data_IF_923765216571
#
_entry.id   IF_923765216571
#
_cell.length_a   1.000
_cell.length_b   1.000
_cell.length_c   1.000
_cell.angle_alpha   90.00
_cell.angle_beta   90.00
_cell.angle_gamma   90.00
#
_symmetry.space_group_name_H-M   'P 1'
#
loop_
_entity.id
_entity.type
_entity.pdbx_description
1 polymer ?
#
# COMPACT_ATOMS: atom_id res chain seq x y z
N UNK A 1 10.47 -16.71 1.65
CA UNK A 1 9.92 -15.24 1.66
C UNK A 1 9.76 -15.18 0.54
N UNK A 2 10.69 -15.06 -0.95
CA UNK A 2 10.15 -14.19 -2.06
C UNK A 2 8.75 -14.92 -2.78
N UNK A 3 8.35 -16.13 -1.77
CA UNK A 3 7.14 -16.69 -2.51
C UNK A 3 6.33 -15.80 -1.95
N UNK A 4 6.26 -15.02 -1.10
CA UNK A 4 4.86 -14.65 -0.42
C UNK A 4 4.73 -12.72 -0.70
N UNK A 5 3.12 -12.28 -0.80
CA UNK A 5 2.94 -11.69 -1.47
C UNK A 5 2.21 -10.70 -0.36
N UNK A 6 2.30 -9.41 -0.49
CA UNK A 6 1.20 -8.39 -0.28
C UNK A 6 -0.49 -8.73 -0.78
N UNK A 7 -1.01 -8.02 0.04
CA UNK A 7 -2.50 -7.48 -0.67
C UNK A 7 -2.68 -6.18 -0.50
N UNK A 8 -2.38 -5.45 -1.83
CA UNK A 8 -2.42 -4.19 -2.20
C UNK A 8 -4.23 -4.00 -3.19
N UNK A 9 -4.19 -2.45 -2.53
CA UNK A 9 -5.69 -2.08 -3.88
C UNK A 9 -4.76 -0.85 -3.81
N UNK A 10 -5.64 -0.64 -5.45
CA UNK A 10 -5.84 0.20 -6.00
C UNK A 10 -6.87 1.17 -6.01
N UNK A 11 -7.28 2.29 -5.62
CA UNK A 11 -7.61 3.41 -5.09
C UNK A 11 -8.46 3.58 -6.98
N UNK A 12 -9.94 4.01 -6.87
CA UNK A 12 -10.47 3.93 -8.39
C UNK A 12 -10.30 5.63 -8.41
N UNK A 13 -10.46 5.51 -9.95
CA UNK A 13 -9.81 7.10 -10.29
C UNK A 13 -10.98 8.06 -10.23
N UNK A 14 -12.26 7.91 -10.19
CA UNK A 14 -13.47 8.35 -9.59
C UNK A 14 -13.85 9.12 -8.64
N UNK A 15 -12.64 8.44 -7.88
CA UNK A 15 -12.66 9.17 -6.63
C UNK A 15 -11.31 10.17 -6.09
N UNK A 16 -11.50 11.37 -5.42
CA UNK A 16 -11.06 12.71 -5.04
C UNK A 16 -10.67 12.61 -3.78
N UNK A 17 -9.79 13.11 -2.78
CA UNK A 17 -8.41 12.72 -3.32
C UNK A 17 -8.16 11.39 -3.52
N UNK A 18 -7.04 11.44 -3.73
CA UNK A 18 -5.88 9.85 -4.03
C UNK A 18 -6.26 9.13 -4.88
N UNK A 19 -7.01 9.39 -5.86
CA UNK A 19 -7.11 8.33 -7.26
C UNK A 19 -6.00 7.74 -7.88
N UNK A 20 -5.96 6.54 -7.97
CA UNK A 20 -4.86 5.43 -8.57
C UNK A 20 -4.12 5.47 -7.88
N UNK A 21 -4.10 5.60 -6.22
CA UNK A 21 -3.18 5.71 -5.34
C UNK A 21 -3.08 4.45 -4.71
N UNK A 22 -2.13 3.42 -4.42
CA UNK A 22 -2.09 1.64 -3.73
C UNK A 22 -1.97 1.82 -2.47
N UNK A 23 -2.28 1.12 -2.16
CA UNK A 23 -2.69 1.07 -0.42
C UNK A 23 -2.56 -0.55 0.35
N UNK A 24 -2.73 -0.39 1.55
CA UNK A 24 -3.34 -1.70 2.12
C UNK A 24 -5.11 -1.38 2.49
N UNK A 25 -5.65 -2.92 2.03
CA UNK A 25 -6.98 -3.02 2.28
C UNK A 25 -6.95 -1.95 4.05
N UNK A 26 -8.08 -0.95 4.09
CA UNK A 26 -8.20 -0.86 5.24
C UNK A 26 -9.00 0.64 5.37
N UNK A 27 -9.87 1.33 6.62
CA UNK A 27 -10.75 2.68 6.67
C UNK A 27 -10.56 3.09 8.12
N UNK A 28 -11.69 3.55 8.21
CA UNK A 28 -12.02 4.37 9.50
C UNK A 28 -12.81 3.37 9.99
N UNK A 29 -12.36 3.47 11.63
CA UNK A 29 -12.63 2.31 12.41
C UNK A 29 -14.50 3.41 12.55
N UNK A 30 -15.12 2.30 13.02
CA UNK A 30 -17.01 2.46 13.23
C UNK A 30 -16.85 1.55 14.70
N UNK A 31 -17.97 2.27 15.29
CA UNK A 31 -17.79 2.13 16.47
C UNK A 31 -18.16 0.89 17.37
N UNK A 32 -18.58 0.24 16.40
CA UNK A 32 -19.09 -1.55 16.23
C UNK A 32 -17.75 -2.61 16.45
N UNK A 33 -16.38 -1.82 15.54
CA UNK A 33 -14.88 -2.73 15.22
C UNK A 33 -14.42 -3.08 16.47
N UNK A 34 -14.60 -2.87 17.58
CA UNK A 34 -13.42 -3.14 18.81
C UNK A 34 -11.85 -3.14 18.91
N UNK A 35 -11.93 -2.02 17.61
CA UNK A 35 -10.30 -1.21 17.52
C UNK A 35 -9.33 -1.93 16.37
N UNK A 36 -8.75 -1.45 16.11
CA UNK A 36 -7.78 -1.93 14.69
C UNK A 36 -7.74 -3.29 13.97
N UNK A 37 -7.92 -4.10 14.80
CA UNK A 37 -7.71 -5.37 14.15
C UNK A 37 -9.56 -5.48 13.40
N UNK A 38 -10.53 -5.43 14.12
CA UNK A 38 -11.56 -5.37 14.03
C UNK A 38 -12.13 -4.59 12.50
N UNK A 39 -11.16 -3.43 12.58
CA UNK A 39 -11.32 -2.56 11.25
C UNK A 39 -10.92 -3.16 9.83
N UNK A 40 -9.56 -3.35 10.45
CA UNK A 40 -9.06 -3.94 9.31
C UNK A 40 -9.79 -6.01 8.95
N UNK A 41 -9.72 -5.92 9.80
CA UNK A 41 -11.03 -7.62 9.35
C UNK A 41 -12.35 -6.98 8.83
N UNK A 42 -12.84 -6.04 8.95
CA UNK A 42 -14.23 -5.88 8.44
C UNK A 42 -14.02 -5.13 7.00
N UNK A 43 -12.91 -4.07 6.55
CA UNK A 43 -12.59 -3.53 5.04
C UNK A 43 -11.92 -4.15 4.37
N UNK A 44 -10.83 -5.32 4.97
CA UNK A 44 -10.39 -6.23 3.91
C UNK A 44 -11.91 -6.79 2.96
N UNK A 45 -12.63 -7.42 3.94
CA UNK A 45 -13.31 -8.35 2.65
C UNK A 45 -14.25 -7.42 1.74
N UNK A 46 -14.71 -6.13 2.78
CA UNK A 46 -15.40 -5.04 1.53
C UNK A 46 -14.93 -4.50 0.69
N UNK A 47 -13.51 -4.59 0.53
CA UNK A 47 -12.72 -4.16 -0.59
C UNK A 47 -12.20 -5.10 -1.59
N UNK A 48 -11.81 -5.95 -0.88
CA UNK A 48 -10.99 -7.18 -1.69
C UNK A 48 -11.85 -8.63 -1.69
N UNK A 49 -13.04 -8.63 -1.10
CA UNK A 49 -13.63 -9.99 -0.74
C UNK A 49 -12.75 -10.80 -0.17
N UNK A 50 -11.54 -10.57 0.60
CA UNK A 50 -10.70 -11.78 1.42
C UNK A 50 -11.63 -12.62 2.74
N UNK A 51 -11.92 -13.62 2.90
CA UNK A 51 -12.29 -14.39 3.80
C UNK A 51 -11.69 -14.14 4.91
N UNK A 52 -12.01 -13.23 5.89
CA UNK A 52 -11.87 -13.04 7.14
C UNK A 52 -11.38 -14.36 8.02
N UNK A 53 -12.39 -15.28 7.66
CA UNK A 53 -11.74 -16.78 8.71
C UNK A 53 -10.49 -17.62 8.21
N UNK A 54 -9.70 -16.85 7.00
CA UNK A 54 -8.68 -17.16 6.28
C UNK A 54 -7.38 -16.57 6.90
N UNK A 55 -7.24 -15.45 7.88
CA UNK A 55 -6.37 -14.58 8.07
C UNK A 55 -6.36 -14.41 9.57
N UNK A 56 -4.91 -14.82 9.55
CA UNK A 56 -4.64 -14.51 11.17
C UNK A 56 -4.09 -13.30 11.51
N UNK A 57 -4.74 -12.25 12.27
CA UNK A 57 -4.17 -10.90 12.98
C UNK A 57 -2.77 -11.70 13.98
N UNK A 58 -1.81 -11.07 13.46
CA UNK A 58 -0.45 -11.21 13.74
C UNK A 58 -0.08 -10.00 15.40
N UNK A 59 -0.15 -8.86 15.13
CA UNK A 59 0.55 -7.77 15.76
C UNK A 59 -0.83 -6.65 15.26
N UNK A 60 -0.57 -5.43 16.22
CA UNK A 60 -1.02 -3.91 15.85
C UNK A 60 0.49 -3.30 15.80
N UNK A 61 0.73 -2.37 15.06
CA UNK A 61 1.79 -1.81 14.74
C UNK A 61 1.65 -0.50 15.52
N UNK A 62 2.86 0.37 15.96
CA UNK A 62 2.49 1.94 16.59
C UNK A 62 1.74 2.49 15.64
N UNK A 63 0.73 3.22 16.02
CA UNK A 63 -0.11 4.41 15.32
C UNK A 63 1.07 5.43 14.75
N UNK A 64 0.52 5.77 13.29
CA UNK A 64 1.60 6.91 12.80
C UNK A 64 0.36 7.66 12.06
N UNK A 65 1.07 9.29 12.69
CA UNK A 65 0.33 10.20 12.04
C UNK A 65 1.02 10.62 10.50
N UNK A 66 -0.36 11.11 9.54
CA UNK A 66 0.17 11.50 8.36
C UNK A 66 -0.11 12.78 8.36
N UNK A 67 0.66 13.35 8.62
CA UNK A 67 0.62 15.07 8.44
C UNK A 67 -0.55 15.65 7.24
N UNK A 68 -0.48 15.24 5.86
CA UNK A 68 -1.06 15.93 4.88
C UNK A 68 -2.84 15.39 5.25
N UNK A 69 -3.26 14.15 5.61
CA UNK A 69 -4.42 14.09 5.57
C UNK A 69 -5.14 13.65 7.28
N UNK A 70 -4.01 14.41 8.16
CA UNK A 70 -4.74 14.13 9.62
C UNK A 70 -4.79 13.02 10.37
N UNK A 71 -4.84 12.03 9.54
CA UNK A 71 -5.09 10.34 10.13
C UNK A 71 -4.01 9.76 11.29
N UNK A 72 -4.35 9.18 11.78
CA UNK A 72 -4.01 8.07 12.81
C UNK A 72 -4.08 6.85 11.93
N UNK A 73 -3.02 6.29 11.85
CA UNK A 73 -3.11 4.61 10.85
C UNK A 73 -2.50 3.87 11.66
N UNK A 74 -3.20 2.94 12.35
CA UNK A 74 -2.61 1.87 13.27
C UNK A 74 -2.48 0.53 12.32
N UNK A 75 -1.37 0.30 11.54
CA UNK A 75 -1.37 -1.02 10.95
C UNK A 75 -1.81 -2.38 11.38
N UNK A 76 -1.99 -3.09 11.02
CA UNK A 76 -2.44 -4.40 11.55
C UNK A 76 -1.64 -5.58 10.33
N UNK A 77 -0.97 -5.96 10.90
CA UNK A 77 0.16 -7.39 10.46
C UNK A 77 -0.29 -8.17 10.70
N UNK A 78 -0.59 -9.17 9.61
CA UNK A 78 -2.09 -10.60 9.86
C UNK A 78 -0.97 -11.50 8.93
N UNK A 79 -1.41 -12.57 8.85
CA UNK A 79 -0.79 -13.86 7.89
C UNK A 79 -2.25 -14.62 7.36
N UNK A 80 -1.93 -15.13 6.14
CA UNK A 80 -3.19 -16.06 5.62
C UNK A 80 -2.39 -17.14 4.43
N UNK A 81 -2.41 -18.41 4.91
CA UNK A 81 -1.37 -19.53 4.18
C UNK A 81 -2.47 -19.51 2.74
N UNK A 82 -3.69 -18.96 3.02
CA UNK A 82 -4.48 -19.65 1.61
C UNK A 82 -5.41 -18.06 1.35
N UNK A 83 -5.47 -17.13 0.90
CA UNK A 83 -6.55 -16.44 1.39
C UNK A 83 -7.55 -16.75 -0.06
N UNK A 84 -7.69 -17.66 -0.60
CA UNK A 84 -8.37 -17.57 -1.60
C UNK A 84 -8.19 -16.85 -2.60
N UNK A 85 -9.58 -16.43 -3.24
CA UNK A 85 -9.75 -15.83 -4.38
C UNK A 85 -10.02 -14.08 -3.78
N UNK A 86 -9.30 -13.18 -4.55
CA UNK A 86 -9.56 -12.00 -4.22
C UNK A 86 -9.68 -10.91 -5.54
N UNK A 87 -10.38 -9.59 -5.14
CA UNK A 87 -11.00 -9.22 -5.96
C UNK A 87 -11.47 -8.01 -5.74
N UNK A 88 -11.77 -6.62 -6.39
CA UNK A 88 -12.69 -5.80 -6.20
C UNK A 88 -13.89 -5.93 -6.02
N UNK A 89 -14.24 -5.63 -4.77
CA UNK A 89 -15.76 -5.55 -4.42
C UNK A 89 -16.81 -4.69 -5.17
N UNK A 90 -15.86 -3.42 -4.77
CA UNK A 90 -16.84 -2.58 -5.41
C UNK A 90 -15.62 -1.49 -5.86
N UNK A 91 -16.06 -1.48 -7.56
CA UNK A 91 -15.16 -0.99 -8.67
C UNK A 91 -15.32 0.59 -8.60
N UNK A 92 -16.20 1.15 -7.98
CA UNK A 92 -16.44 2.58 -7.50
C UNK A 92 -15.28 3.15 -6.49
N UNK A 93 -15.11 2.24 -5.57
CA UNK A 93 -14.43 2.60 -4.63
C UNK A 93 -12.20 1.45 -5.12
N UNK A 94 -13.14 0.59 -5.12
CA UNK A 94 -11.54 -0.22 -5.35
C UNK A 94 -11.07 0.00 -7.07
N UNK A 95 -10.35 -0.10 -7.87
CA UNK A 95 -10.13 -0.39 -9.38
C UNK A 95 -10.07 -1.78 -9.67
N UNK A 96 -8.57 -1.80 -8.72
CA UNK A 96 -8.08 -3.25 -8.90
C UNK A 96 -7.79 -3.72 -7.49
N UNK A 97 -7.96 -4.66 -7.26
CA UNK A 97 -6.83 -5.42 -6.14
C UNK A 97 -6.04 -6.87 -6.95
N UNK A 98 -4.90 -6.09 -6.22
CA UNK A 98 -3.30 -7.23 -6.16
C UNK A 98 -2.18 -7.42 -5.22
N UNK A 99 -1.82 -8.95 -5.57
CA UNK A 99 -0.85 -9.70 -4.59
C UNK A 99 0.14 -10.12 -5.68
N UNK A 100 1.10 -8.70 -4.71
CA UNK A 100 1.92 -8.11 -4.94
C UNK A 100 3.19 -9.32 -4.28
N UNK A 101 4.21 -9.82 -5.27
CA UNK A 101 5.26 -10.24 -4.17
C UNK A 101 6.76 -9.77 -4.02
N UNK A 102 6.97 -10.55 -2.62
CA UNK A 102 7.95 -10.06 -1.61
C UNK A 102 9.08 -9.91 -2.53
N UNK A 103 9.30 -10.30 -3.23
CA UNK A 103 10.44 -11.29 -4.36
C UNK A 103 10.42 -10.14 -5.41
N UNK A 104 9.69 -9.25 -6.14
CA UNK A 104 9.62 -7.84 -6.79
C UNK A 104 9.75 -6.31 -5.97
N UNK A 105 9.06 -6.93 -4.92
CA UNK A 105 9.15 -5.47 -3.43
C UNK A 105 10.87 -5.46 -2.94
N UNK A 106 11.69 -6.52 -3.45
CA UNK A 106 13.13 -6.49 -2.86
C UNK A 106 13.77 -6.59 -3.84
N UNK A 107 13.48 -6.34 -5.18
CA UNK A 107 14.28 -6.22 -6.57
C UNK A 107 14.63 -4.48 -6.43
N UNK A 108 16.24 -4.64 -6.30
CA UNK A 108 16.59 -3.21 -6.57
C UNK A 108 16.27 -2.68 -7.73
N UNK A 109 16.05 -2.88 -8.69
CA UNK A 109 15.37 -2.53 -9.72
C UNK A 109 14.24 -2.03 -10.06
N UNK A 110 13.64 -2.37 -8.99
CA UNK A 110 12.15 -2.07 -8.58
C UNK A 110 11.80 -0.70 -8.20
N UNK A 111 12.93 -0.78 -6.52
CA UNK A 111 13.09 0.46 -6.10
C UNK A 111 13.68 1.62 -6.09
N UNK A 112 13.11 2.76 -6.23
CA UNK A 112 13.35 3.88 -6.32
C UNK A 112 13.17 5.45 -5.05
N UNK A 113 13.79 6.11 -5.16
CA UNK A 113 13.05 7.20 -4.39
C UNK A 113 12.70 8.38 -5.33
N UNK A 114 11.41 8.56 -4.20
CA UNK A 114 10.57 9.39 -5.21
C UNK A 114 10.49 11.26 -4.40
N UNK A 115 10.63 12.14 -4.86
CA UNK A 115 10.41 13.58 -4.49
C UNK A 115 8.98 14.33 -5.30
N UNK A 116 8.68 15.03 -4.00
CA UNK A 116 7.56 15.94 -4.91
C UNK A 116 7.58 17.29 -3.58
N UNK A 117 7.77 18.07 -4.41
CA UNK A 117 7.57 19.76 -3.80
C UNK A 117 5.84 19.98 -3.75
N UNK A 118 5.57 20.36 -2.51
CA UNK A 118 4.19 20.77 -2.21
C UNK A 118 4.43 22.23 -1.31
N UNK A 119 3.52 23.02 -1.61
CA UNK A 119 4.12 24.58 -1.12
C UNK A 119 5.00 24.80 -0.03
N UNK A 120 6.12 24.66 -0.83
CA UNK A 120 7.81 24.85 -0.30
C UNK A 120 8.55 23.87 0.32
N UNK A 121 7.51 23.26 0.75
CA UNK A 121 8.07 21.88 1.60
C UNK A 121 8.41 20.82 0.61
N UNK A 122 9.66 20.28 0.50
CA UNK A 122 10.19 18.84 -0.44
C UNK A 122 9.63 17.47 1.17
N UNK A 123 8.95 16.80 0.06
CA UNK A 123 8.74 15.10 0.35
C UNK A 123 9.40 14.72 -0.59
N UNK A 124 9.78 13.50 0.21
CA UNK A 124 11.35 12.42 -0.54
C UNK A 124 11.09 11.18 0.55
N UNK A 125 10.90 10.26 -0.32
CA UNK A 125 10.58 8.69 0.30
C UNK A 125 10.90 7.61 -0.56
N UNK A 126 11.06 6.55 -0.14
CA UNK A 126 10.82 4.98 -1.10
C UNK A 126 9.57 5.08 -1.84
N UNK A 127 10.26 4.75 -2.93
CA UNK A 127 8.68 4.12 -3.59
C UNK A 127 8.97 2.67 -4.65
N UNK A 128 8.12 1.87 -5.26
CA UNK A 128 8.48 1.02 -6.06
C UNK A 128 7.47 1.25 -6.91
N UNK A 129 8.50 0.93 -8.05
CA UNK A 129 7.73 1.05 -9.87
C UNK A 129 7.95 -0.52 -10.10
N UNK A 130 6.44 -0.88 -10.63
CA UNK A 130 6.24 -2.09 -10.80
C UNK A 130 5.51 -2.27 -11.85
N UNK A 131 5.48 -3.38 -12.71
CA UNK A 131 4.28 -2.76 -14.03
C UNK A 131 3.06 -2.86 -13.49
N UNK A 132 2.58 -1.72 -14.20
CA UNK A 132 1.29 -1.26 -14.06
C UNK A 132 0.89 -0.79 -12.72
N UNK A 133 2.04 -0.43 -11.62
CA UNK A 133 1.88 0.20 -10.73
C UNK A 133 2.99 0.55 -9.84
N UNK A 134 2.70 2.00 -8.91
CA UNK A 134 3.52 2.75 -8.21
C UNK A 134 3.24 2.84 -6.99
N UNK A 135 4.01 2.26 -6.33
CA UNK A 135 3.45 2.10 -4.58
C UNK A 135 4.72 3.17 -4.28
N UNK A 136 4.01 4.31 -3.49
CA UNK A 136 4.84 5.28 -2.94
C UNK A 136 3.79 5.88 -1.53
N UNK A 137 4.69 6.63 -0.87
CA UNK A 137 3.64 7.51 0.22
C UNK A 137 3.85 6.72 1.50
N UNK A 138 2.68 6.82 2.06
CA UNK A 138 2.75 5.93 3.34
C UNK A 138 2.63 4.55 2.78
N UNK A 139 2.32 4.03 2.13
CA UNK A 139 2.31 2.62 1.35
C UNK A 139 4.03 2.14 1.21
N UNK A 140 3.89 2.80 0.34
CA UNK A 140 5.86 2.78 0.30
C UNK A 140 6.68 2.96 1.37
N UNK A 141 6.36 3.51 2.22
CA UNK A 141 7.04 3.94 3.43
C UNK A 141 7.10 2.59 4.08
N UNK A 142 5.46 1.98 4.49
CA UNK A 142 5.37 0.48 5.65
C UNK A 142 5.86 -0.41 4.76
N UNK A 143 6.08 -0.82 3.16
CA UNK A 143 6.70 -1.75 2.90
C UNK A 143 8.46 -1.63 3.23
N UNK A 144 8.75 -0.54 2.52
CA UNK A 144 10.20 -0.17 2.92
C UNK A 144 10.74 -0.55 4.23
N UNK A 145 10.02 0.02 5.53
CA UNK A 145 10.19 -0.28 6.34
C UNK A 145 10.07 -2.00 7.19
N UNK A 146 9.22 -2.39 6.87
CA UNK A 146 9.31 -3.94 6.68
C UNK A 146 10.12 -4.71 6.14
N UNK A 147 10.41 -4.77 5.19
CA UNK A 147 11.56 -5.07 4.55
C UNK A 147 13.02 -5.00 5.37
N UNK A 148 13.01 -4.07 5.69
CA UNK A 148 14.66 -3.45 6.39
C UNK A 148 13.79 -4.39 7.67
N UNK A 149 13.76 -4.06 8.66
CA UNK A 149 12.83 -4.67 9.79
C UNK A 149 13.00 -6.41 9.91
N UNK A 150 12.59 -6.78 8.94
CA UNK A 150 12.59 -8.34 8.58
C UNK A 150 13.80 -8.94 8.29
N UNK A 151 14.77 -7.95 7.68
CA UNK A 151 16.18 -8.37 7.08
C UNK A 151 15.78 -9.00 5.50
N UNK A 152 14.73 -8.72 4.87
CA UNK A 152 15.00 -9.52 3.25
C UNK A 152 15.26 -8.15 2.65
N UNK A 153 15.21 -6.68 2.80
CA UNK A 153 15.96 -5.96 2.16
C UNK A 153 17.28 -6.16 1.65
N UNK A 154 17.61 -6.00 -0.01
CA UNK A 154 18.65 -6.21 -0.23
C UNK A 154 19.19 -4.43 -0.72
N UNK A 155 20.17 -4.16 -0.81
CA UNK A 155 21.14 -2.99 -0.93
C UNK A 155 20.42 -2.68 -2.47
N UNK A 156 20.04 -1.34 -2.74
CA UNK A 156 19.64 -0.35 -3.55
C UNK A 156 19.91 1.15 -4.13
N UNK A 157 19.97 1.71 -5.32
CA UNK A 157 20.73 3.22 -5.21
C UNK A 157 19.72 3.80 -4.68
N UNK A 158 19.38 4.58 -4.05
CA UNK A 158 19.23 5.86 -2.66
C UNK A 158 19.11 6.95 -3.49
N UNK A 159 20.09 7.03 -4.54
CA UNK A 159 20.47 8.15 -5.28
C UNK A 159 19.29 8.44 -6.86
N UNK A 160 18.72 7.24 -7.19
CA UNK A 160 18.15 6.89 -8.19
C UNK A 160 16.33 7.99 -7.78
N UNK A 161 16.77 9.18 -7.75
CA UNK A 161 15.55 10.31 -7.64
C UNK A 161 14.70 10.35 -8.87
N UNK A 162 13.58 10.46 -8.79
CA UNK A 162 12.64 10.51 -9.82
C UNK A 162 11.51 11.87 -9.14
N UNK A 163 11.19 12.66 -10.03
CA UNK A 163 10.13 13.38 -9.42
C UNK A 163 8.34 12.50 -9.62
N UNK A 164 7.80 12.89 -8.24
CA UNK A 164 6.43 11.89 -8.62
C UNK A 164 5.42 12.69 -9.31
N UNK A 165 5.43 13.57 -9.69
CA UNK A 165 4.28 13.91 -10.64
C UNK A 165 4.63 13.63 -12.37
N UNK A 166 5.70 13.69 -12.38
CA UNK A 166 6.45 13.23 -13.88
C UNK A 166 6.20 11.80 -13.70
N UNK A 167 6.24 10.88 -12.96
CA UNK A 167 6.37 9.21 -13.03
C UNK A 167 4.17 9.13 -12.62
N UNK A 168 3.55 9.60 -11.91
CA UNK A 168 2.23 9.68 -11.79
C UNK A 168 1.82 10.04 -13.77
N UNK A 169 2.08 11.03 -13.91
CA UNK A 169 2.07 11.67 -15.29
C UNK A 169 1.86 10.24 -16.37
N UNK A 170 3.30 9.70 -16.42
CA UNK A 170 3.57 8.44 -16.64
C UNK A 170 2.47 7.47 -16.82
N UNK A 171 2.66 7.17 -15.59
CA UNK A 171 1.24 5.90 -14.42
C UNK A 171 0.10 5.92 -15.38
N UNK A 172 -0.35 7.34 -15.06
CA UNK A 172 -2.07 7.37 -14.67
C UNK A 172 -1.60 8.16 -16.60
N UNK A 173 -1.50 8.63 -17.17
CA UNK A 173 -1.58 9.24 -18.69
C UNK A 173 -1.67 7.91 -19.95
N UNK A 174 -1.04 6.88 -19.02
CA UNK A 174 -1.21 5.50 -20.32
C UNK A 174 -2.17 5.03 -20.64
N UNK A 175 -3.68 5.26 -19.60
CA UNK A 175 -5.17 4.97 -19.44
C UNK A 175 -6.07 5.51 -19.86
N UNK A 176 -6.05 6.03 -21.57
CA UNK A 176 -6.84 6.93 -22.01
C UNK A 176 -7.02 5.72 -23.72
#
# INVERSE_FOLDING_TARGET
PTEADLLLTVRASTLRPHSGQVSFPGGATDPGDGGPVGTALREAPEETGLDPARVQPLTVMDSLFIPPSVFRVSPVLAYSPDPGPVLAVDPGETAEVSRVKIGDLVDPANRIMVTKKTFGIRYSGPAFLLPGMLVWGFTGQIISAMLEVSGWARPWDTRNLRDLDELLAEHLGGAV
#
